data_IF_222028419180
#
_entry.id   IF_222028419180
#
_cell.length_a   1.000
_cell.length_b   1.000
_cell.length_c   1.000
_cell.angle_alpha   90.00
_cell.angle_beta   90.00
_cell.angle_gamma   90.00
#
_symmetry.space_group_name_H-M   'P 1'
#
loop_
_entity.id
_entity.type
_entity.pdbx_description
1 polymer ?
#
# COMPACT_ATOMS: atom_id res chain seq x y z
N UNK A 1 -15.70 4.78 -2.69
CA UNK A 1 -15.56 5.52 -1.72
C UNK A 1 -14.01 5.95 -2.21
N UNK A 2 -13.85 6.99 -3.23
CA UNK A 2 -12.99 7.33 -4.12
C UNK A 2 -12.62 8.85 -3.92
N UNK A 3 -13.98 9.71 -3.53
CA UNK A 3 -13.67 11.05 -4.09
C UNK A 3 -12.83 11.47 -2.39
N UNK A 4 -13.00 11.07 -1.55
CA UNK A 4 -12.02 11.89 -0.55
C UNK A 4 -10.93 11.31 -0.49
N UNK A 5 -9.81 10.72 -1.01
CA UNK A 5 -8.84 10.26 -0.95
C UNK A 5 -7.49 10.62 -1.57
N UNK A 6 -8.03 11.14 -2.58
CA UNK A 6 -6.99 11.91 -3.85
C UNK A 6 -7.32 13.24 -3.51
N UNK A 7 -8.19 13.76 -3.46
CA UNK A 7 -8.63 15.28 -2.98
C UNK A 7 -7.96 15.77 -2.16
N UNK A 8 -8.31 15.27 -0.96
CA UNK A 8 -7.95 15.66 0.53
C UNK A 8 -6.43 15.24 0.88
N UNK A 9 -5.74 14.30 -0.08
CA UNK A 9 -4.62 14.25 -0.03
C UNK A 9 -3.19 15.15 -0.89
N UNK A 10 -3.74 15.65 -1.85
CA UNK A 10 -3.32 16.40 -2.56
C UNK A 10 -3.65 17.70 -2.88
N UNK A 11 -2.41 18.66 -2.71
CA UNK A 11 -3.01 20.48 -3.11
C UNK A 11 -3.10 19.99 -4.27
N UNK A 12 -4.63 21.56 -4.00
CA UNK A 12 -5.47 21.83 -5.16
C UNK A 12 -4.71 22.11 -6.69
N UNK A 13 -3.67 22.69 -6.62
CA UNK A 13 -2.52 23.36 -7.40
C UNK A 13 -2.26 22.10 -8.17
N UNK A 14 -2.76 20.93 -7.60
CA UNK A 14 -1.52 19.26 -8.60
C UNK A 14 -2.91 18.31 -8.97
N UNK A 15 -4.00 19.31 -8.67
CA UNK A 15 -5.65 18.44 -9.46
C UNK A 15 -5.41 18.45 -10.99
N UNK A 16 -4.61 17.17 -11.75
CA UNK A 16 -4.83 17.28 -13.10
C UNK A 16 -5.99 15.52 -13.31
N UNK A 17 -5.98 15.83 -14.42
CA UNK A 17 -6.35 14.42 -15.21
C UNK A 17 -5.97 13.45 -15.06
N UNK A 18 -4.31 13.47 -15.16
CA UNK A 18 -3.30 12.51 -15.44
C UNK A 18 -2.73 12.05 -13.95
N UNK A 19 -2.97 13.33 -13.30
CA UNK A 19 -2.58 12.69 -11.72
C UNK A 19 -3.66 11.94 -11.35
N UNK A 20 -4.51 12.11 -10.82
CA UNK A 20 -6.04 11.45 -10.56
C UNK A 20 -6.25 10.52 -11.27
N UNK A 21 -6.17 10.05 -12.67
CA UNK A 21 -5.87 8.72 -13.10
C UNK A 21 -4.91 7.50 -12.87
N UNK A 22 -3.59 8.17 -12.90
CA UNK A 22 -2.38 7.50 -12.50
C UNK A 22 -2.68 6.88 -11.10
N UNK A 23 -3.15 7.53 -10.01
CA UNK A 23 -3.45 7.60 -8.60
C UNK A 23 -4.24 6.39 -8.86
N UNK A 24 -5.42 6.54 -9.60
CA UNK A 24 -6.36 5.36 -10.15
C UNK A 24 -5.93 3.85 -10.53
N UNK A 25 -5.22 4.22 -11.06
CA UNK A 25 -4.07 2.99 -11.69
C UNK A 25 -3.45 2.16 -10.71
N UNK A 26 -2.98 3.12 -9.86
CA UNK A 26 -1.73 2.39 -8.57
C UNK A 26 -2.57 2.04 -7.79
N UNK A 27 -3.75 2.06 -7.51
CA UNK A 27 -4.64 1.69 -6.70
C UNK A 27 -5.31 0.58 -6.97
N UNK A 28 -5.92 0.51 -8.65
CA UNK A 28 -6.42 -0.53 -8.85
C UNK A 28 -5.57 -0.83 -10.34
N UNK A 29 -5.28 -1.59 -10.63
CA UNK A 29 -4.49 -1.83 -11.92
C UNK A 29 -4.84 -2.58 -13.33
N UNK A 30 -6.20 -2.82 -12.61
CA UNK A 30 -6.96 -3.75 -13.76
C UNK A 30 -8.08 -2.32 -13.87
N UNK A 31 -7.92 -1.56 -13.52
CA UNK A 31 -8.87 -0.08 -14.13
C UNK A 31 -9.09 0.12 -15.66
N UNK A 32 -10.31 -0.25 -16.29
CA UNK A 32 -10.17 0.30 -17.63
C UNK A 32 -9.97 1.57 -18.01
N UNK A 33 -9.58 2.00 -19.32
CA UNK A 33 -9.77 3.60 -19.64
C UNK A 33 -11.60 4.27 -19.51
N UNK A 34 -12.35 3.61 -19.99
CA UNK A 34 -14.00 3.67 -20.19
C UNK A 34 -14.36 3.81 -18.11
N UNK A 35 -14.30 2.87 -17.70
CA UNK A 35 -14.28 3.04 -16.47
C UNK A 35 -13.65 4.36 -15.69
N UNK A 36 -12.71 4.47 -16.16
CA UNK A 36 -11.55 5.53 -15.71
C UNK A 36 -11.99 6.50 -15.88
N UNK A 37 -12.84 6.92 -16.75
CA UNK A 37 -13.12 8.35 -17.02
C UNK A 37 -14.25 8.60 -16.44
N UNK A 38 -15.32 7.57 -16.13
CA UNK A 38 -16.46 7.63 -15.55
C UNK A 38 -16.01 8.00 -14.12
N UNK A 39 -15.21 7.36 -13.52
CA UNK A 39 -14.62 8.02 -12.14
C UNK A 39 -14.25 9.39 -11.91
N UNK A 40 -13.23 9.32 -13.25
CA UNK A 40 -12.91 11.15 -13.01
C UNK A 40 -14.39 12.24 -13.16
N UNK A 41 -15.15 11.62 -14.09
CA UNK A 41 -16.46 12.70 -14.13
C UNK A 41 -17.23 12.57 -13.06
N UNK A 42 -17.59 11.27 -12.30
CA UNK A 42 -18.14 11.39 -11.53
C UNK A 42 -17.99 12.21 -10.14
N UNK A 43 -16.88 11.70 -9.56
CA UNK A 43 -15.71 12.68 -9.07
C UNK A 43 -15.94 14.14 -8.70
N UNK A 44 -15.56 14.74 -9.95
CA UNK A 44 -15.56 16.12 -10.43
C UNK A 44 -16.63 16.57 -10.19
N UNK A 45 -18.01 15.68 -11.07
CA UNK A 45 -19.40 16.57 -10.66
C UNK A 45 -19.52 16.31 -8.90
N UNK A 46 -19.33 15.70 -8.23
CA UNK A 46 -19.44 15.55 -6.63
C UNK A 46 -19.12 16.85 -5.98
N UNK A 47 -17.25 16.78 -6.50
CA UNK A 47 -16.75 18.07 -6.00
C UNK A 47 -17.33 19.43 -6.35
N UNK A 48 -17.57 19.59 -7.69
CA UNK A 48 -18.33 20.58 -7.40
C UNK A 48 -19.83 20.95 -6.87
N UNK A 49 -19.82 20.41 -6.68
CA UNK A 49 -21.24 20.42 -5.77
C UNK A 49 -20.63 21.37 -3.90
N UNK A 50 -19.08 21.53 -3.97
CA UNK A 50 -18.79 21.27 -2.46
C UNK A 50 -17.60 22.53 -2.73
N UNK A 51 -17.59 23.12 -3.74
CA UNK A 51 -16.23 23.94 -4.36
C UNK A 51 -16.89 25.35 -4.66
N UNK A 52 -16.61 26.40 -3.89
CA UNK A 52 -16.90 28.05 -4.16
C UNK A 52 -16.28 28.09 -5.68
N UNK A 53 -17.73 28.72 -6.41
CA UNK A 53 -17.15 29.28 -8.00
C UNK A 53 -16.03 30.10 -7.80
N UNK A 54 -15.10 30.43 -8.80
CA UNK A 54 -13.84 31.43 -9.18
C UNK A 54 -12.84 31.36 -8.16
N UNK A 55 -13.00 30.13 -7.38
CA UNK A 55 -11.29 29.29 -7.04
C UNK A 55 -10.77 28.90 -7.41
N UNK A 56 -9.53 28.71 -7.27
CA UNK A 56 -8.53 27.81 -7.55
C UNK A 56 -9.05 26.12 -8.14
N UNK A 57 -9.52 25.24 -7.23
CA UNK A 57 -10.04 24.45 -7.16
C UNK A 57 -11.37 24.34 -8.42
N UNK A 58 -12.72 25.54 -7.94
CA UNK A 58 -13.39 25.25 -9.51
C UNK A 58 -12.58 25.33 -10.90
N UNK A 59 -11.60 26.19 -11.30
CA UNK A 59 -10.58 26.58 -12.39
C UNK A 59 -10.10 25.04 -12.50
N UNK A 60 -9.61 24.59 -11.67
CA UNK A 60 -9.25 22.72 -11.61
C UNK A 60 -10.27 21.88 -12.10
N UNK A 61 -11.07 21.62 -11.26
CA UNK A 61 -12.21 20.68 -11.39
C UNK A 61 -13.18 20.99 -13.05
N UNK A 62 -13.33 22.62 -13.62
CA UNK A 62 -13.91 22.92 -15.33
C UNK A 62 -12.14 22.48 -16.02
N UNK A 63 -11.36 22.24 -15.88
CA UNK A 63 -9.79 21.88 -16.39
C UNK A 63 -10.02 20.30 -16.40
N UNK A 64 -10.14 19.56 -15.56
CA UNK A 64 -10.75 18.29 -15.93
C UNK A 64 -11.79 17.72 -16.71
N UNK A 65 -12.55 18.53 -16.59
CA UNK A 65 -13.93 18.11 -17.38
C UNK A 65 -13.77 18.49 -19.05
N UNK A 66 -12.98 19.87 -18.68
CA UNK A 66 -12.58 19.87 -20.55
C UNK A 66 -12.09 19.17 -20.96
N UNK A 67 -10.94 18.63 -20.22
CA UNK A 67 -9.81 17.17 -20.52
C UNK A 67 -10.32 16.00 -20.85
N UNK A 68 -11.37 16.01 -20.58
CA UNK A 68 -12.17 14.68 -20.51
C UNK A 68 -13.33 15.16 -21.49
N UNK A 69 -13.88 15.62 -21.85
CA UNK A 69 -14.50 16.06 -23.44
C UNK A 69 -13.73 16.28 -24.54
N UNK A 70 -12.69 16.51 -24.42
CA UNK A 70 -11.74 16.51 -25.67
C UNK A 70 -11.00 15.09 -25.55
N UNK A 71 -11.03 13.69 -24.67
CA UNK A 71 -11.05 13.05 -25.06
C UNK A 71 -9.61 12.42 -25.64
N UNK A 72 -9.69 11.58 -26.55
CA UNK A 72 -9.11 11.22 -27.85
C UNK A 72 -8.20 12.18 -28.41
N UNK A 73 -8.86 13.22 -29.02
CA UNK A 73 -8.12 14.70 -28.98
C UNK A 73 -7.12 15.85 -28.36
N UNK A 74 -6.77 15.08 -27.21
CA UNK A 74 -5.56 15.66 -25.92
C UNK A 74 -4.85 14.71 -26.07
N UNK A 75 -3.75 14.93 -26.75
CA UNK A 75 -2.75 13.93 -27.00
C UNK A 75 -1.90 13.40 -25.67
N UNK A 76 -1.94 14.32 -24.79
CA UNK A 76 -1.23 14.03 -23.24
C UNK A 76 -1.97 12.86 -22.81
N UNK A 77 -3.70 12.92 -23.13
CA UNK A 77 -4.63 11.61 -22.50
C UNK A 77 -4.31 10.75 -23.36
N UNK A 78 -3.95 10.98 -24.74
CA UNK A 78 -3.83 9.78 -25.42
C UNK A 78 -2.51 8.71 -25.03
N UNK A 79 -1.20 9.36 -24.91
CA UNK A 79 0.45 8.83 -24.51
C UNK A 79 0.24 8.22 -23.02
N UNK A 80 -0.53 9.07 -22.20
CA UNK A 80 -1.16 7.94 -21.17
C UNK A 80 -1.59 6.57 -21.26
N UNK A 81 -2.96 6.38 -22.08
CA UNK A 81 -3.40 5.16 -21.97
C UNK A 81 -2.41 4.85 -22.53
N UNK A 82 -1.51 5.01 -23.96
CA UNK A 82 -0.99 4.07 -24.68
C UNK A 82 0.21 3.88 -23.63
N UNK A 83 0.81 4.87 -22.52
CA UNK A 83 1.51 4.05 -21.60
C UNK A 83 1.04 3.02 -20.26
N UNK A 84 -0.82 2.84 -20.25
CA UNK A 84 -1.00 2.03 -19.25
C UNK A 84 -0.90 1.11 -18.70
N UNK A 85 -0.24 0.00 -19.50
CA UNK A 85 -0.19 -1.09 -19.18
C UNK A 85 1.12 -1.59 -18.80
N UNK A 86 2.16 -0.54 -19.14
CA UNK A 86 3.16 -0.47 -18.15
C UNK A 86 3.26 -0.37 -16.82
N UNK A 87 2.70 1.36 -16.61
CA UNK A 87 2.00 1.35 -15.60
C UNK A 87 1.40 0.82 -14.60
N UNK A 88 0.56 -0.53 -15.49
CA UNK A 88 -0.17 -1.36 -14.43
C UNK A 88 0.75 -2.26 -14.03
N UNK A 89 1.91 -3.35 -14.67
CA UNK A 89 2.77 -3.46 -14.97
C UNK A 89 3.36 -3.70 -13.93
N UNK A 90 4.20 -2.31 -14.03
CA UNK A 90 5.19 -1.82 -12.64
C UNK A 90 4.71 -1.70 -11.20
N UNK A 91 3.32 -1.09 -11.02
CA UNK A 91 2.18 -1.23 -9.94
C UNK A 91 2.16 -3.17 -9.42
N UNK A 92 1.77 -3.58 -10.37
CA UNK A 92 1.80 -5.22 -9.78
C UNK A 92 3.18 -5.92 -9.57
N UNK A 93 4.13 -5.67 -10.74
CA UNK A 93 5.56 -6.14 -10.23
C UNK A 93 6.22 -5.81 -8.50
N UNK A 94 5.73 -3.95 -8.20
CA UNK A 94 6.19 -3.14 -7.00
C UNK A 94 5.42 -3.88 -5.67
N UNK A 95 4.22 -4.29 -5.87
CA UNK A 95 3.24 -5.47 -5.25
C UNK A 95 4.26 -6.67 -4.96
N UNK A 96 4.18 -7.06 -5.60
CA UNK A 96 4.77 -8.67 -5.57
C UNK A 96 6.41 -8.29 -5.33
N UNK A 97 7.03 -7.36 -5.49
CA UNK A 97 8.16 -7.05 -4.60
C UNK A 97 7.89 -7.31 -3.11
N UNK A 98 7.41 -5.93 -2.93
CA UNK A 98 6.83 -5.70 -1.31
C UNK A 98 6.31 -6.77 -0.43
N UNK A 99 5.44 -8.20 -1.52
CA UNK A 99 5.29 -8.86 -0.74
C UNK A 99 6.62 -10.12 -0.05
N UNK A 100 7.54 -10.17 -1.37
CA UNK A 100 8.25 -11.00 -1.43
C UNK A 100 9.37 -10.45 -0.04
N UNK A 101 9.55 -9.30 -0.17
CA UNK A 101 10.60 -8.71 1.17
C UNK A 101 9.29 -9.25 2.64
N UNK A 102 8.24 -8.97 2.15
CA UNK A 102 7.72 -9.38 4.05
C UNK A 102 7.48 -10.47 4.06
N UNK A 103 7.13 -11.54 3.19
CA UNK A 103 7.72 -13.23 3.10
C UNK A 103 8.97 -13.55 4.47
N UNK A 104 9.88 -12.78 3.49
CA UNK A 104 11.33 -12.89 3.45
C UNK A 104 11.38 -12.38 5.21
N UNK A 105 10.95 -10.98 5.23
CA UNK A 105 11.53 -10.76 7.13
C UNK A 105 10.47 -11.51 7.91
N UNK A 106 9.56 -12.29 7.33
CA UNK A 106 8.53 -12.86 8.67
C UNK A 106 9.51 -14.00 8.66
N UNK A 107 10.09 -14.81 7.91
CA UNK A 107 10.46 -16.06 7.79
C UNK A 107 12.09 -15.82 9.07
N UNK A 108 12.51 -14.73 8.55
CA UNK A 108 13.81 -14.38 9.89
C UNK A 108 13.35 -14.03 10.69
N UNK A 109 12.27 -13.59 11.15
CA UNK A 109 12.03 -13.27 12.25
C UNK A 109 11.43 -14.38 13.44
N UNK A 110 10.43 -15.29 12.69
CA UNK A 110 10.13 -17.05 12.89
C UNK A 110 11.88 -17.78 13.38
N UNK A 111 12.18 -17.65 12.49
CA UNK A 111 14.02 -18.13 13.15
C UNK A 111 14.47 -17.91 13.73
N UNK A 112 14.80 -16.63 13.73
CA UNK A 112 15.30 -15.82 15.18
C UNK A 112 14.32 -16.41 16.33
N UNK A 113 13.24 -16.35 16.48
CA UNK A 113 12.30 -16.47 17.34
C UNK A 113 12.64 -18.31 18.09
N UNK A 114 13.02 -18.93 16.92
CA UNK A 114 12.88 -20.37 17.36
C UNK A 114 14.18 -20.66 17.57
N UNK A 115 15.18 -20.28 17.16
CA UNK A 115 16.83 -20.01 17.67
C UNK A 115 16.72 -19.99 19.08
N UNK A 116 15.82 -18.77 19.41
CA UNK A 116 16.05 -18.29 21.01
C UNK A 116 15.08 -18.80 21.68
N UNK A 117 14.07 -19.83 21.25
CA UNK A 117 13.65 -20.99 22.36
C UNK A 117 14.41 -22.13 22.12
N UNK A 118 15.18 -22.14 21.01
CA UNK A 118 15.85 -23.67 20.91
C UNK A 118 17.39 -23.46 21.76
N UNK A 119 17.51 -21.99 22.28
CA UNK A 119 19.19 -21.91 23.19
C UNK A 119 18.61 -21.63 24.78
N UNK A 120 16.64 -21.39 24.98
CA UNK A 120 16.50 -21.68 26.06
C UNK A 120 16.28 -22.82 26.84
N UNK A 121 15.41 -23.75 25.76
CA UNK A 121 15.07 -25.26 25.33
C UNK A 121 16.46 -25.95 26.34
N UNK A 122 17.64 -25.48 25.87
CA UNK A 122 19.10 -26.26 25.99
C UNK A 122 19.69 -25.74 27.12
N UNK A 123 19.41 -24.42 27.62
CA UNK A 123 19.61 -23.99 28.90
C UNK A 123 18.93 -24.83 30.40
N UNK A 124 17.66 -24.78 29.87
CA UNK A 124 16.79 -25.60 30.35
C UNK A 124 17.05 -27.15 31.03
N UNK A 125 17.66 -27.61 30.40
CA UNK A 125 18.37 -29.39 30.71
C UNK A 125 19.57 -29.05 31.24
N UNK A 126 20.56 -28.11 31.19
CA UNK A 126 21.73 -27.96 32.13
C UNK A 126 21.40 -27.62 33.56
N UNK A 127 20.24 -26.84 33.80
CA UNK A 127 19.81 -26.53 34.85
C UNK A 127 18.99 -27.75 36.07
N UNK A 128 18.23 -28.41 35.02
CA UNK A 128 17.94 -29.73 35.49
C UNK A 128 18.93 -31.28 36.22
N UNK A 129 20.14 -31.29 35.63
CA UNK A 129 20.98 -32.12 35.94
C UNK A 129 21.86 -31.69 37.15
N UNK A 130 22.33 -30.68 37.35
CA UNK A 130 22.69 -29.91 38.62
C UNK A 130 22.15 -30.02 40.05
N UNK A 131 20.86 -30.57 39.73
CA UNK A 131 19.82 -30.61 41.24
C UNK A 131 19.51 -31.96 41.64
N UNK A 132 19.84 -32.64 40.90
CA UNK A 132 20.04 -34.48 41.33
C UNK A 132 21.36 -34.71 43.09
N UNK A 133 22.45 -34.30 42.98
CA UNK A 133 23.53 -34.57 43.62
C UNK A 133 23.87 -33.95 44.92
N UNK A 134 22.64 -33.58 45.93
CA UNK A 134 22.89 -33.69 47.34
C UNK A 134 21.92 -34.17 48.04
N UNK A 135 22.13 -35.66 48.12
CA UNK A 135 21.42 -36.37 49.55
C UNK A 135 22.31 -37.22 49.68
N UNK A 136 23.68 -37.05 50.27
CA UNK A 136 24.15 -38.25 50.93
C UNK A 136 24.19 -38.00 52.59
N UNK A 137 23.68 -39.11 52.85
CA UNK A 137 23.21 -39.82 54.22
C UNK A 137 24.26 -39.49 55.22
N UNK A 138 24.02 -38.34 56.46
CA UNK A 138 24.49 -38.56 57.95
C UNK A 138 24.07 -39.73 57.99
N UNK A 139 24.29 -40.98 58.35
CA UNK A 139 23.88 -41.60 59.25
C UNK A 139 24.60 -41.59 60.75
N UNK A 140 23.68 -41.18 61.84
CA UNK A 140 23.92 -41.15 62.87
C UNK A 140 23.95 -42.31 63.62
N UNK A 141 25.39 -42.72 64.67
CA UNK A 141 25.20 -43.77 65.20
C UNK A 141 24.91 -43.32 66.74
N UNK A 142 23.90 -44.33 67.33
CA UNK A 142 23.65 -45.09 68.22
C UNK A 142 23.01 -46.43 68.73
#
# INVERSE_FOLDING_TARGET
MLVKDFFSQQDVSNWTVLKYLMYLMQRNPTVTKRFAHQCVKNDVDIMNEFVLEGTVADTFLCQMNETLKKGDKNTALEEFWKRSSNIAQSVVNYEAEKLAFRTVLTSEVTLGQELLLGKRRRNSVDVQESSSNTVRRDVIEE
#
